data_IF_641216686797
#
_entry.id   IF_641216686797
#
_cell.length_a   1.000
_cell.length_b   1.000
_cell.length_c   1.000
_cell.angle_alpha   90.00
_cell.angle_beta   90.00
_cell.angle_gamma   90.00
#
_symmetry.space_group_name_H-M   'P 1'
#
loop_
_entity.id
_entity.type
_entity.pdbx_description
1 polymer ?
#
# COMPACT_ATOMS: atom_id res chain seq x y z
N UNK A 1 -18.62 3.93 -9.34
CA UNK A 1 -17.40 3.27 -10.09
C UNK A 1 -16.16 4.76 -10.44
N UNK A 2 -15.47 5.15 -9.58
CA UNK A 2 -14.10 5.95 -9.78
C UNK A 2 -13.08 5.33 -10.36
N UNK A 3 -13.21 5.08 -11.30
CA UNK A 3 -11.71 4.32 -12.50
C UNK A 3 -10.62 6.45 -12.62
N UNK A 4 -10.16 6.08 -11.26
CA UNK A 4 -8.76 6.98 -11.55
C UNK A 4 -7.93 6.26 -11.87
N UNK A 5 -7.40 6.88 -13.09
CA UNK A 5 -6.13 6.25 -13.75
C UNK A 5 -5.41 6.38 -13.18
N UNK A 6 -4.38 5.27 -13.07
CA UNK A 6 -3.42 4.94 -11.68
C UNK A 6 -2.10 5.55 -12.25
N UNK A 7 -2.19 7.03 -12.60
CA UNK A 7 -0.83 7.33 -12.92
C UNK A 7 0.71 6.98 -11.39
N UNK A 8 0.79 5.85 -11.96
CA UNK A 8 1.83 5.06 -11.25
C UNK A 8 3.23 6.89 -11.48
N UNK A 9 3.93 6.86 -10.29
CA UNK A 9 5.00 7.96 -10.58
C UNK A 9 6.01 7.64 -11.38
N UNK A 10 6.66 8.17 -12.73
CA UNK A 10 7.52 8.04 -13.32
C UNK A 10 8.77 7.60 -12.53
N UNK A 11 9.23 8.06 -11.14
CA UNK A 11 10.27 7.87 -10.54
C UNK A 11 10.46 6.93 -9.50
N UNK A 12 9.25 6.31 -9.28
CA UNK A 12 8.69 5.13 -8.96
C UNK A 12 8.74 3.54 -9.42
N UNK A 13 9.73 2.65 -9.10
CA UNK A 13 9.56 1.13 -10.16
C UNK A 13 8.15 0.65 -9.20
N UNK A 14 7.43 0.21 -10.73
CA UNK A 14 6.31 -0.58 -10.53
C UNK A 14 6.68 -2.18 -10.90
N UNK A 15 6.21 -2.49 -9.11
CA UNK A 15 6.84 -3.97 -9.15
C UNK A 15 5.70 -4.84 -8.37
N UNK A 16 5.59 -5.87 -8.27
CA UNK A 16 4.18 -6.89 -8.00
C UNK A 16 4.13 -6.22 -6.81
N UNK A 17 4.69 -6.83 -5.40
CA UNK A 17 4.45 -6.31 -3.82
C UNK A 17 3.76 -4.61 -4.28
N UNK A 18 4.70 -4.08 -4.61
CA UNK A 18 4.39 -2.41 -4.58
C UNK A 18 2.71 -2.08 -5.06
N UNK A 19 2.40 -2.91 -6.20
CA UNK A 19 0.61 -3.14 -6.70
C UNK A 19 -0.04 -3.57 -5.57
N UNK A 20 0.44 -5.00 -5.23
CA UNK A 20 -0.70 -5.67 -4.32
C UNK A 20 -0.90 -4.81 -2.94
N UNK A 21 0.05 -4.18 -2.53
CA UNK A 21 0.09 -2.79 -1.51
C UNK A 21 -0.93 -1.83 -2.16
N UNK A 22 -0.73 -1.01 -2.87
CA UNK A 22 -1.81 -0.25 -3.39
C UNK A 22 -2.74 -0.48 -3.62
N UNK A 23 -2.94 -1.62 -4.41
CA UNK A 23 -4.42 -2.32 -4.67
C UNK A 23 -4.77 -2.63 -3.12
N UNK A 24 -4.28 -2.90 -2.35
CA UNK A 24 -5.63 -3.39 -1.11
C UNK A 24 -5.94 -1.77 -0.17
N UNK A 25 -4.49 -1.05 -0.39
CA UNK A 25 -5.22 0.61 0.66
C UNK A 25 -6.05 1.47 -0.24
N UNK A 26 -6.40 0.90 -1.89
CA UNK A 26 -7.43 1.75 -2.85
C UNK A 26 -8.56 0.97 -2.54
N UNK A 27 -8.82 -0.41 -1.97
CA UNK A 27 -9.77 -1.02 -1.80
C UNK A 27 -10.42 -1.48 -0.47
N UNK A 28 -9.61 -0.75 0.37
CA UNK A 28 -9.98 -0.13 1.74
C UNK A 28 -10.85 0.73 1.92
N UNK A 29 -12.22 0.99 2.68
CA UNK A 29 -12.70 1.66 3.34
C UNK A 29 -12.47 2.45 4.35
N UNK A 30 -11.58 2.27 4.87
CA UNK A 30 -10.38 2.28 6.32
C UNK A 30 -9.43 2.27 6.43
N UNK A 31 -8.80 3.13 7.38
CA UNK A 31 -6.92 3.09 7.84
C UNK A 31 -6.57 1.68 8.07
N UNK A 32 -5.87 0.98 7.59
CA UNK A 32 -5.42 -0.05 7.48
C UNK A 32 -4.08 0.31 7.84
N UNK A 33 -3.68 -0.64 8.76
CA UNK A 33 -2.04 -0.85 9.63
C UNK A 33 -1.16 -1.81 8.77
N UNK A 34 0.30 -1.70 8.82
CA UNK A 34 0.87 -2.49 8.19
C UNK A 34 0.64 -4.01 8.20
N UNK A 35 0.23 -3.98 9.41
CA UNK A 35 -0.18 -5.82 9.93
C UNK A 35 -1.30 -6.17 9.18
N UNK A 36 -2.64 -4.99 8.93
CA UNK A 36 -3.74 -5.72 8.00
C UNK A 36 -3.00 -5.62 6.76
N UNK A 37 -2.25 -4.90 6.55
CA UNK A 37 -1.93 -5.32 4.83
C UNK A 37 -1.26 -6.43 4.50
N UNK A 38 -0.37 -7.15 5.71
CA UNK A 38 0.51 -7.98 5.84
C UNK A 38 -0.48 -9.13 5.60
N UNK A 39 -1.32 -9.40 6.04
CA UNK A 39 -2.80 -10.37 6.28
C UNK A 39 -3.22 -10.29 5.09
N UNK A 40 -3.44 -9.07 4.36
CA UNK A 40 -4.80 -9.41 3.08
C UNK A 40 -3.20 -10.26 2.10
N UNK A 41 -2.13 -9.56 1.97
CA UNK A 41 -1.09 -9.84 1.54
C UNK A 41 -1.04 -11.71 1.54
N UNK A 42 -1.01 -11.91 2.42
CA UNK A 42 -1.14 -13.73 2.75
C UNK A 42 -2.09 -14.69 2.40
N UNK A 43 -3.26 -13.86 2.34
CA UNK A 43 -4.41 -14.03 1.83
C UNK A 43 -4.73 -14.26 0.37
N UNK A 44 -3.79 -13.41 -0.24
CA UNK A 44 -3.67 -13.22 -1.78
C UNK A 44 -2.63 -14.59 -2.52
N UNK A 45 -2.09 -15.45 -1.21
CA UNK A 45 -0.60 -16.07 -1.53
C UNK A 45 0.60 -15.47 -1.78
N UNK A 46 0.46 -14.29 -1.43
CA UNK A 46 1.84 -13.00 -1.72
C UNK A 46 2.66 -12.78 -0.56
N UNK A 47 3.73 -14.02 -0.41
CA UNK A 47 4.89 -13.71 0.33
C UNK A 47 5.94 -12.29 0.58
N UNK A 48 5.61 -11.48 1.25
CA UNK A 48 5.57 -10.36 1.82
C UNK A 48 6.75 -10.37 3.56
N UNK A 49 8.00 -9.57 3.32
CA UNK A 49 8.53 -9.16 4.79
C UNK A 49 7.82 -8.53 5.81
N UNK A 50 7.35 -8.19 7.05
CA UNK A 50 6.82 -6.74 7.33
C UNK A 50 7.24 -5.65 7.23
N UNK A 51 8.98 -5.83 6.92
CA UNK A 51 9.94 -4.76 6.33
C UNK A 51 9.48 -4.33 5.18
N UNK A 52 9.28 -5.27 4.45
CA UNK A 52 8.62 -4.63 2.85
C UNK A 52 7.90 -4.05 2.48
N UNK A 53 6.66 -4.20 3.44
CA UNK A 53 5.86 -3.70 3.53
C UNK A 53 5.70 -2.21 3.78
N UNK A 54 6.65 -2.26 5.43
CA UNK A 54 7.38 -0.20 5.85
C UNK A 54 7.98 0.27 4.82
N UNK A 55 8.81 -0.44 4.21
CA UNK A 55 9.47 0.23 2.99
C UNK A 55 8.54 0.91 1.93
N UNK A 56 7.71 0.37 1.65
CA UNK A 56 6.63 0.44 0.34
C UNK A 56 5.89 1.53 0.85
N UNK A 57 5.09 1.61 2.44
CA UNK A 57 4.45 2.31 2.91
C UNK A 57 4.86 3.73 2.89
N UNK A 58 6.42 3.67 3.29
CA UNK A 58 7.59 4.93 3.39
C UNK A 58 7.45 5.69 2.30
N UNK A 59 7.72 4.44 1.10
CA UNK A 59 7.88 5.44 -0.34
C UNK A 59 6.70 6.37 -0.94
N UNK A 60 5.72 5.30 -0.62
CA UNK A 60 3.85 5.78 -0.60
C UNK A 60 3.64 7.34 -0.43
N UNK A 61 4.24 7.24 1.08
CA UNK A 61 3.82 8.42 1.75
C UNK A 61 4.69 9.47 1.07
N UNK A 62 6.20 9.23 0.66
CA UNK A 62 7.12 9.98 0.10
C UNK A 62 7.02 10.97 -0.97
N UNK A 63 6.13 9.99 -1.80
CA UNK A 63 5.43 10.01 -2.99
C UNK A 63 3.72 10.55 -3.10
N UNK A 64 3.34 10.68 -2.37
CA UNK A 64 2.02 11.43 -1.74
C UNK A 64 0.71 10.22 -2.44
N UNK A 65 1.46 8.74 -2.29
CA UNK A 65 0.24 8.00 -2.98
C UNK A 65 -0.55 7.23 -1.87
N UNK A 66 -0.24 7.60 -0.52
CA UNK A 66 -0.73 7.14 0.69
C UNK A 66 -0.43 8.29 1.42
N UNK A 67 -1.40 8.47 2.70
CA UNK A 67 -0.81 9.08 3.89
C UNK A 67 -1.25 8.33 4.76
N UNK A 68 -0.24 8.62 5.76
CA UNK A 68 -0.35 7.98 7.15
C UNK A 68 -1.56 8.93 8.45
N UNK A 69 -2.37 8.28 8.90
CA UNK A 69 -3.19 8.58 9.72
C UNK A 69 -2.74 8.27 11.17
N UNK A 70 -1.89 9.56 12.23
CA UNK A 70 -1.47 9.60 13.26
C UNK A 70 -2.74 9.07 13.93
N UNK A 71 -2.46 7.89 14.86
CA UNK A 71 -3.71 7.51 15.78
C UNK A 71 -3.80 8.61 16.66
N UNK A 72 -5.00 9.24 16.66
CA UNK A 72 -5.60 10.39 17.73
C UNK A 72 -5.66 9.52 18.71
N UNK A 73 -5.16 9.37 19.95
CA UNK A 73 -4.89 8.98 21.59
C UNK A 73 -5.84 9.93 21.80
#
# INVERSE_FOLDING_TARGET
>A
MKTTDNAWPKEIKKTKQRQSVLSILQNSDVPLSAADIYSEMEKGGEKAWMSTIYRILELFIKHDMCKCQSQNV
#
